data_IF_902767341510
#
_entry.id   IF_902767341510
#
_cell.length_a   1.000
_cell.length_b   1.000
_cell.length_c   1.000
_cell.angle_alpha   90.00
_cell.angle_beta   90.00
_cell.angle_gamma   90.00
#
_symmetry.space_group_name_H-M   'P 1'
#
loop_
_entity.id
_entity.type
_entity.pdbx_description
1 polymer ?
#
# COMPACT_ATOMS: atom_id res chain seq x y z
N UNK A 1 30.74 -55.08 -12.64
CA UNK A 1 29.67 -54.80 -13.19
C UNK A 1 29.16 -53.70 -12.15
N UNK A 2 29.56 -51.99 -12.39
CA UNK A 2 29.42 -51.23 -11.97
C UNK A 2 27.73 -50.53 -11.77
N UNK A 3 27.17 -50.37 -10.29
CA UNK A 3 26.02 -50.12 -9.95
C UNK A 3 26.13 -48.56 -10.22
N UNK A 4 24.80 -47.95 -10.81
CA UNK A 4 24.47 -46.37 -10.87
C UNK A 4 23.61 -46.43 -9.74
N UNK A 5 23.94 -45.91 -8.66
CA UNK A 5 23.37 -45.57 -7.53
C UNK A 5 22.87 -43.86 -8.59
N UNK A 6 21.21 -43.83 -8.82
CA UNK A 6 20.90 -42.64 -9.19
C UNK A 6 20.97 -42.09 -7.89
N UNK A 7 21.66 -41.27 -7.78
CA UNK A 7 21.45 -40.35 -6.72
C UNK A 7 20.54 -39.03 -6.65
N UNK A 8 19.02 -39.34 -7.07
CA UNK A 8 17.87 -38.78 -6.89
C UNK A 8 17.74 -37.67 -5.16
N UNK A 9 18.83 -36.74 -5.96
CA UNK A 9 18.50 -35.42 -4.96
C UNK A 9 17.48 -34.45 -4.88
N UNK A 10 16.54 -34.81 -4.17
CA UNK A 10 15.56 -34.33 -4.06
C UNK A 10 15.94 -32.75 -3.43
N UNK A 11 16.27 -31.48 -4.08
CA UNK A 11 16.91 -30.34 -3.46
C UNK A 11 15.64 -29.56 -3.50
N UNK A 12 15.11 -29.89 -2.30
CA UNK A 12 14.46 -28.99 -1.20
C UNK A 12 14.55 -27.46 -1.45
N UNK A 13 14.19 -26.67 -2.37
CA UNK A 13 14.33 -25.26 -1.65
C UNK A 13 13.03 -24.80 -0.75
N UNK A 14 13.11 -24.29 0.33
CA UNK A 14 12.62 -23.49 0.90
C UNK A 14 12.54 -22.18 0.73
N UNK A 15 11.31 -21.54 0.55
CA UNK A 15 10.95 -20.54 0.24
C UNK A 15 10.84 -19.52 1.80
N UNK A 16 12.33 -18.44 1.64
CA UNK A 16 12.17 -17.86 2.66
C UNK A 16 11.50 -16.65 2.97
N UNK A 17 11.03 -16.12 1.52
CA UNK A 17 10.16 -14.97 1.55
C UNK A 17 10.39 -13.93 0.24
N UNK A 18 9.30 -12.96 -0.19
CA UNK A 18 9.11 -12.38 -0.97
C UNK A 18 9.56 -10.69 -0.65
N UNK A 19 10.24 -10.65 -1.80
CA UNK A 19 10.87 -8.79 -1.48
C UNK A 19 10.70 -8.08 -2.69
N UNK A 20 11.48 -6.62 -2.66
CA UNK A 20 11.39 -6.04 -4.20
C UNK A 20 12.74 -6.74 -4.43
N UNK A 21 13.52 -6.52 -5.50
CA UNK A 21 14.51 -7.08 -6.21
C UNK A 21 16.27 -6.88 -5.74
N UNK A 22 16.04 -5.26 -5.23
CA UNK A 22 17.20 -4.88 -4.35
C UNK A 22 17.24 -5.95 -3.13
N UNK A 23 16.10 -5.91 -2.45
CA UNK A 23 16.04 -6.60 -0.73
C UNK A 23 16.41 -7.81 -0.71
N UNK A 24 15.72 -8.37 -1.82
CA UNK A 24 15.99 -10.18 -2.07
C UNK A 24 17.89 -9.96 -2.17
N UNK A 25 18.32 -9.49 -3.29
CA UNK A 25 19.38 -9.27 -3.53
C UNK A 25 20.49 -9.29 -2.41
N UNK A 26 19.89 -8.38 -1.46
CA UNK A 26 20.88 -7.91 -0.05
C UNK A 26 20.99 -9.48 0.72
N UNK A 27 19.76 -10.16 0.87
CA UNK A 27 19.31 -11.11 1.70
C UNK A 27 19.93 -12.54 1.29
N UNK A 28 19.63 -12.70 -0.38
CA UNK A 28 20.67 -13.71 -0.53
C UNK A 28 22.14 -13.69 -0.60
N UNK A 29 22.59 -12.44 -0.50
CA UNK A 29 24.04 -12.03 -0.71
C UNK A 29 24.84 -12.17 0.87
N UNK A 30 24.17 -11.81 1.97
CA UNK A 30 24.38 -12.11 2.99
C UNK A 30 24.45 -13.80 3.08
N UNK A 31 23.31 -14.05 2.85
CA UNK A 31 23.08 -16.04 2.99
C UNK A 31 24.15 -16.61 2.65
N UNK A 32 24.66 -16.11 1.14
CA UNK A 32 25.81 -16.74 0.85
C UNK A 32 26.95 -16.36 1.32
N UNK A 33 27.38 -15.68 1.85
CA UNK A 33 28.79 -15.30 2.73
C UNK A 33 28.77 -16.25 3.89
N UNK A 34 27.51 -16.61 4.95
CA UNK A 34 28.12 -17.51 5.39
C UNK A 34 27.94 -19.11 4.96
N UNK A 35 28.08 -19.36 3.58
CA UNK A 35 28.06 -20.48 2.88
C UNK A 35 26.84 -21.31 2.48
N UNK A 36 25.33 -20.62 3.02
CA UNK A 36 24.36 -21.31 2.35
C UNK A 36 24.11 -20.90 0.81
N UNK A 37 23.23 -22.21 0.43
CA UNK A 37 23.07 -21.83 -0.79
C UNK A 37 21.33 -21.39 -1.16
N UNK A 38 21.45 -20.43 -2.30
CA UNK A 38 20.54 -19.49 -2.61
C UNK A 38 20.19 -19.35 -3.65
N UNK A 39 19.00 -19.48 -4.06
CA UNK A 39 18.55 -19.24 -5.31
C UNK A 39 17.57 -17.98 -5.43
N UNK A 40 17.08 -16.88 -6.56
CA UNK A 40 16.98 -15.83 -6.33
C UNK A 40 15.73 -16.16 -7.96
N UNK A 41 14.12 -16.22 -7.35
CA UNK A 41 13.62 -16.27 -8.74
C UNK A 41 12.33 -15.38 -8.72
N UNK A 42 13.19 -14.17 -9.94
CA UNK A 42 11.91 -13.11 -9.99
C UNK A 42 10.61 -13.29 -10.43
N UNK A 43 9.80 -12.29 -10.46
CA UNK A 43 8.05 -12.74 -10.40
C UNK A 43 7.62 -11.39 -10.67
N UNK A 44 6.44 -10.89 -11.47
CA UNK A 44 5.62 -10.07 -11.63
C UNK A 44 4.48 -10.34 -10.51
N UNK A 45 4.34 -9.39 -9.28
CA UNK A 45 3.22 -9.38 -8.39
C UNK A 45 2.18 -8.74 -9.24
N UNK A 46 1.01 -9.03 -9.20
CA UNK A 46 -0.47 -8.12 -9.93
C UNK A 46 -1.14 -7.95 -8.30
N UNK A 47 -2.10 -6.94 -8.90
CA UNK A 47 -3.05 -6.66 -7.50
C UNK A 47 -4.04 -6.00 -8.48
N UNK A 48 -4.83 -6.10 -8.50
CA UNK A 48 -6.02 -5.52 -8.75
C UNK A 48 -7.28 -5.06 -8.59
N UNK A 49 -7.70 -3.80 -7.93
CA UNK A 49 -8.36 -3.15 -7.54
C UNK A 49 -9.75 -2.86 -8.52
N UNK A 50 -11.15 -2.65 -7.97
CA UNK A 50 -12.11 -2.09 -8.84
C UNK A 50 -12.78 -1.38 -7.57
N UNK A 51 -13.58 -0.49 -8.12
CA UNK A 51 -13.54 0.81 -7.58
C UNK A 51 -15.07 1.21 -8.84
N UNK A 52 -16.19 1.32 -8.07
CA UNK A 52 -17.22 1.61 -8.20
C UNK A 52 -17.67 2.84 -7.62
N UNK A 53 -18.10 4.23 -8.99
CA UNK A 53 -18.59 5.38 -9.11
C UNK A 53 -19.81 5.24 -9.47
N UNK A 54 -20.41 6.74 -9.25
CA UNK A 54 -21.19 7.63 -9.73
C UNK A 54 -20.22 8.55 -10.78
N UNK A 55 -20.49 8.40 -12.07
CA UNK A 55 -20.49 9.60 -12.53
C UNK A 55 -21.99 10.46 -13.78
N UNK A 56 -21.87 11.80 -13.30
CA UNK A 56 -23.11 12.61 -14.21
C UNK A 56 -22.92 13.75 -13.74
N UNK A 57 -23.76 15.12 -14.13
CA UNK A 57 -23.97 15.87 -13.79
C UNK A 57 -24.44 16.30 -12.41
N UNK A 58 -23.86 17.15 -11.30
CA UNK A 58 -23.63 16.98 -9.69
C UNK A 58 -25.72 17.20 -10.26
N UNK A 59 -26.82 17.88 -10.65
CA UNK A 59 -27.95 17.51 -10.24
C UNK A 59 -28.48 16.02 -10.29
N UNK A 60 -27.85 15.35 -11.29
CA UNK A 60 -28.34 14.07 -11.44
C UNK A 60 -27.91 13.28 -10.52
N UNK A 61 -26.55 13.67 -9.74
CA UNK A 61 -26.15 12.76 -8.71
C UNK A 61 -27.05 12.88 -7.19
N UNK A 62 -27.61 14.59 -6.68
CA UNK A 62 -28.08 14.34 -5.76
C UNK A 62 -29.06 13.80 -5.23
N UNK A 63 -29.86 12.94 -6.62
CA UNK A 63 -31.17 12.66 -6.15
C UNK A 63 -30.70 10.51 -6.05
N UNK A 64 -29.30 10.25 -5.99
CA UNK A 64 -28.70 9.05 -5.91
C UNK A 64 -27.71 8.44 -4.99
N UNK A 65 -27.07 9.50 -4.20
CA UNK A 65 -26.14 9.04 -2.63
C UNK A 65 -26.75 9.51 -1.35
N UNK A 66 -26.30 9.10 -0.74
CA UNK A 66 -26.75 9.72 0.92
C UNK A 66 -26.61 11.09 1.10
N UNK A 67 -27.89 12.46 1.14
CA UNK A 67 -27.55 13.38 1.79
C UNK A 67 -26.12 14.01 2.61
N UNK A 68 -25.86 13.40 3.30
CA UNK A 68 -24.54 13.80 4.31
C UNK A 68 -23.32 13.60 3.75
N UNK A 69 -23.55 12.63 2.36
CA UNK A 69 -22.25 12.37 0.82
C UNK A 69 -22.40 13.12 0.04
N UNK A 70 -23.21 13.47 -0.39
CA UNK A 70 -23.45 14.76 -1.56
C UNK A 70 -23.11 16.05 -0.83
N UNK A 71 -23.96 16.41 0.68
CA UNK A 71 -23.03 18.07 1.48
C UNK A 71 -21.80 17.80 1.37
N UNK A 72 -20.92 16.83 1.42
CA UNK A 72 -19.58 16.69 1.82
C UNK A 72 -18.82 17.16 0.31
N UNK A 73 -19.50 16.52 -0.74
CA UNK A 73 -18.42 17.04 -2.19
C UNK A 73 -19.23 18.25 -2.28
N UNK A 74 -20.13 18.95 -2.32
CA UNK A 74 -21.03 20.38 -2.43
C UNK A 74 -20.27 21.08 -1.58
N UNK A 75 -19.63 20.87 -0.01
CA UNK A 75 -18.54 21.59 0.31
C UNK A 75 -16.89 21.80 -0.67
N UNK A 76 -16.47 20.74 -0.88
CA UNK A 76 -15.82 21.02 -1.77
C UNK A 76 -15.77 22.02 -2.91
N UNK A 77 -16.70 21.45 -3.76
CA UNK A 77 -17.03 22.35 -4.85
C UNK A 77 -17.15 23.75 -4.25
N UNK A 78 -17.88 24.19 -3.06
CA UNK A 78 -17.59 25.53 -2.48
C UNK A 78 -16.29 26.29 -2.41
N UNK A 79 -15.51 25.03 -1.92
CA UNK A 79 -14.11 25.54 -1.55
C UNK A 79 -13.42 25.91 -3.26
N UNK A 80 -13.64 25.27 -4.26
CA UNK A 80 -13.05 25.68 -5.21
C UNK A 80 -13.54 26.47 -6.08
N UNK A 81 -15.01 26.93 -5.88
CA UNK A 81 -15.80 28.23 -6.57
C UNK A 81 -15.02 29.34 -5.68
N UNK A 82 -14.88 29.79 -4.22
CA UNK A 82 -14.42 30.42 -3.80
C UNK A 82 -12.51 31.10 -4.10
N UNK A 83 -11.90 30.04 -4.61
CA UNK A 83 -10.68 29.69 -4.75
C UNK A 83 -10.66 30.77 -6.63
N UNK A 84 -11.59 30.13 -6.79
CA UNK A 84 -11.76 30.45 -8.32
C UNK A 84 -11.85 31.72 -8.26
N UNK A 85 -13.12 32.70 -7.60
CA UNK A 85 -13.44 33.41 -7.57
C UNK A 85 -12.36 34.41 -7.10
N UNK A 86 -11.63 34.01 -6.40
CA UNK A 86 -10.20 34.75 -5.52
C UNK A 86 -9.36 35.07 -6.91
N UNK A 87 -9.48 34.48 -7.87
CA UNK A 87 -8.39 34.44 -8.97
C UNK A 87 -7.26 33.95 -9.01
N UNK A 88 -7.05 32.72 -8.04
CA UNK A 88 -6.13 31.50 -7.94
C UNK A 88 -5.71 31.70 -9.31
N UNK A 89 -4.28 31.30 -9.33
CA UNK A 89 -3.28 30.93 -10.77
C UNK A 89 -2.73 29.37 -10.24
N UNK A 90 -2.70 28.86 -11.67
CA UNK A 90 -1.85 27.66 -11.56
C UNK A 90 -0.94 27.27 -10.41
N UNK A 91 -0.08 28.82 -10.27
CA UNK A 91 1.09 28.16 -9.03
C UNK A 91 0.44 27.79 -7.46
N UNK A 92 -0.11 28.64 -7.56
CA UNK A 92 -0.89 28.83 -5.52
C UNK A 92 -2.54 28.29 -5.89
N UNK A 93 -2.81 27.49 -6.63
CA UNK A 93 -4.06 27.31 -6.99
C UNK A 93 -4.28 26.23 -5.79
N UNK A 94 -3.34 25.25 -5.77
CA UNK A 94 -3.08 24.06 -4.96
C UNK A 94 -3.17 24.58 -3.13
N UNK A 95 -2.27 25.41 -2.85
CA UNK A 95 -1.95 25.80 -1.30
C UNK A 95 -3.75 26.56 -1.07
N UNK A 96 -4.05 27.42 -2.01
CA UNK A 96 -5.33 28.22 -1.68
C UNK A 96 -6.26 27.50 -1.73
N UNK A 97 -6.45 26.36 -2.28
CA UNK A 97 -7.39 25.31 -2.25
C UNK A 97 -7.70 24.62 -1.15
N UNK A 98 -6.81 23.58 -0.66
CA UNK A 98 -6.15 23.26 0.82
C UNK A 98 -6.52 24.07 1.80
N UNK A 99 -6.39 25.18 1.97
CA UNK A 99 -6.18 26.45 2.87
C UNK A 99 -7.93 27.01 2.79
N UNK A 100 -8.64 27.12 1.75
CA UNK A 100 -10.13 26.67 1.49
C UNK A 100 -11.01 25.83 2.00
N UNK A 101 -10.23 24.69 1.97
CA UNK A 101 -10.89 23.04 2.32
C UNK A 101 -10.91 23.14 4.61
N UNK A 102 -9.84 23.49 4.64
CA UNK A 102 -9.04 23.79 5.79
C UNK A 102 -8.49 24.44 6.55
N UNK A 103 -8.51 25.89 7.03
CA UNK A 103 -7.47 26.73 6.80
C UNK A 103 -6.59 26.55 8.17
N UNK A 104 -6.47 25.46 8.94
CA UNK A 104 -5.55 25.17 9.62
C UNK A 104 -4.87 23.73 8.76
N UNK A 105 -4.68 23.57 7.98
CA UNK A 105 -4.24 22.33 7.09
C UNK A 105 -2.88 22.55 7.11
N UNK A 106 -2.44 23.30 7.42
CA UNK A 106 -0.52 23.76 7.40
C UNK A 106 0.02 23.28 8.76
N UNK A 107 -0.78 23.86 10.02
CA UNK A 107 -0.66 23.77 11.09
C UNK A 107 -0.69 22.00 11.39
N UNK A 108 -1.78 21.27 10.92
CA UNK A 108 -2.04 19.83 11.02
C UNK A 108 -0.77 18.88 10.53
N UNK A 109 -0.61 19.51 9.44
CA UNK A 109 0.40 19.15 8.61
C UNK A 109 1.85 19.05 8.98
N UNK A 110 2.01 20.28 9.32
CA UNK A 110 3.42 19.93 10.55
C UNK A 110 3.21 19.37 11.95
N UNK A 111 2.03 19.19 12.53
CA UNK A 111 1.88 18.18 13.70
C UNK A 111 1.82 17.06 13.42
N UNK A 112 1.49 16.80 12.69
CA UNK A 112 1.63 15.14 12.09
C UNK A 112 3.30 14.58 11.50
N UNK A 113 3.87 15.44 10.93
CA UNK A 113 5.12 15.08 10.44
C UNK A 113 6.02 15.32 11.34
N UNK A 114 6.03 15.98 12.70
CA UNK A 114 6.49 16.17 13.89
C UNK A 114 5.79 14.48 14.56
N UNK A 115 4.83 14.25 14.82
CA UNK A 115 4.53 12.79 15.39
C UNK A 115 5.10 11.47 14.85
N UNK A 116 5.40 11.75 12.92
CA UNK A 116 5.62 10.35 12.34
C UNK A 116 7.35 10.49 11.83
N UNK A 117 7.85 11.54 12.53
CA UNK A 117 9.50 11.84 12.48
C UNK A 117 10.02 11.57 13.40
N UNK A 118 9.35 11.09 14.52
CA UNK A 118 9.99 10.56 15.58
C UNK A 118 10.64 9.55 15.20
N UNK A 119 12.01 9.20 16.19
CA UNK A 119 12.59 7.54 16.20
C UNK A 119 11.56 6.79 17.24
N UNK A 120 10.13 6.76 17.06
CA UNK A 120 9.66 6.16 17.99
C UNK A 120 9.45 4.46 17.44
N UNK A 121 9.37 3.74 18.52
CA UNK A 121 9.53 2.42 18.00
C UNK A 121 7.81 1.77 17.77
N UNK A 122 7.74 0.81 16.83
CA UNK A 122 6.51 0.69 16.19
C UNK A 122 5.23 0.62 16.94
N UNK A 123 5.57 -0.26 18.14
CA UNK A 123 4.60 -0.81 19.33
C UNK A 123 3.96 0.89 19.98
N UNK A 124 5.26 1.62 20.00
CA UNK A 124 4.59 3.16 20.49
C UNK A 124 3.61 4.21 19.16
N UNK A 125 3.83 3.97 17.76
CA UNK A 125 3.51 4.46 16.78
C UNK A 125 1.71 3.99 16.63
N UNK A 126 1.64 2.85 16.86
CA UNK A 126 -0.03 2.49 16.89
C UNK A 126 -0.65 3.42 18.33
N UNK A 127 -0.20 3.83 19.46
CA UNK A 127 -0.86 4.52 20.02
C UNK A 127 -1.05 6.03 20.01
N UNK A 128 0.19 6.44 19.15
CA UNK A 128 0.41 7.60 18.83
C UNK A 128 -0.55 8.23 17.75
N UNK A 129 -0.74 6.79 16.40
CA UNK A 129 -1.64 6.96 15.63
C UNK A 129 -3.13 6.92 16.24
N UNK A 130 -3.51 6.30 16.99
CA UNK A 130 -4.73 6.07 17.93
C UNK A 130 -4.90 7.55 18.29
N UNK A 131 -4.23 8.19 19.01
CA UNK A 131 -4.56 9.50 19.95
C UNK A 131 -4.57 11.06 18.96
N UNK A 132 -3.99 10.50 17.85
CA UNK A 132 -3.72 11.51 16.53
C UNK A 132 -4.87 11.51 15.27
N UNK A 133 -5.47 10.62 15.58
CA UNK A 133 -6.66 10.10 15.03
C UNK A 133 -7.81 11.25 14.26
N UNK A 134 -7.88 12.11 14.95
CA UNK A 134 -8.56 13.53 14.56
C UNK A 134 -7.74 14.44 13.70
N UNK A 135 -6.20 14.54 13.88
CA UNK A 135 -5.29 15.14 12.93
C UNK A 135 -5.20 14.58 11.82
N UNK A 136 -5.16 12.70 11.71
CA UNK A 136 -5.11 12.14 10.51
C UNK A 136 -6.56 12.19 9.66
N UNK A 137 -7.46 12.31 10.36
CA UNK A 137 -8.83 12.12 9.75
C UNK A 137 -9.31 13.95 8.66
N UNK A 138 -8.78 15.12 9.47
CA UNK A 138 -8.79 16.43 8.92
C UNK A 138 -7.93 15.91 7.61
N UNK A 139 -6.87 15.59 8.06
CA UNK A 139 -5.67 15.52 6.55
C UNK A 139 -6.15 14.85 5.72
N UNK A 140 -6.88 13.70 5.74
CA UNK A 140 -7.58 12.72 4.66
C UNK A 140 -8.72 13.62 4.26
N UNK A 141 -9.29 13.96 4.63
CA UNK A 141 -10.24 15.04 4.10
C UNK A 141 -10.04 16.12 3.43
N UNK A 142 -8.84 16.73 3.66
CA UNK A 142 -8.32 17.58 2.91
C UNK A 142 -8.04 17.04 1.60
N UNK A 143 -6.92 15.85 1.78
CA UNK A 143 -6.73 14.54 1.04
C UNK A 143 -8.00 14.32 -0.15
N UNK A 144 -9.03 14.04 0.19
CA UNK A 144 -10.41 13.30 -0.43
C UNK A 144 -10.86 14.93 -1.30
N UNK A 145 -10.74 15.80 -0.38
CA UNK A 145 -11.11 17.00 -1.65
C UNK A 145 -10.59 17.51 -2.52
N UNK A 146 -9.08 17.93 -2.15
CA UNK A 146 -7.97 17.58 -3.51
C UNK A 146 -8.25 16.76 -4.47
N UNK A 147 -8.08 15.18 -3.79
CA UNK A 147 -8.53 14.30 -5.40
C UNK A 147 -9.71 14.33 -5.91
N UNK A 148 -11.02 15.35 -5.18
CA UNK A 148 -12.35 14.94 -5.79
C UNK A 148 -12.45 16.20 -6.92
N UNK A 149 -11.49 17.26 -6.43
CA UNK A 149 -11.51 18.67 -7.09
C UNK A 149 -10.49 18.57 -8.51
N UNK A 150 -9.53 17.63 -8.39
CA UNK A 150 -8.50 17.47 -9.69
C UNK A 150 -9.47 16.52 -10.50
N UNK A 151 -9.99 15.08 -10.46
CA UNK A 151 -10.82 14.77 -10.98
C UNK A 151 -11.89 15.98 -11.45
N UNK A 152 -12.60 16.51 -10.56
CA UNK A 152 -14.02 17.30 -11.61
C UNK A 152 -12.90 18.20 -12.50
N UNK A 153 -12.22 18.78 -11.74
CA UNK A 153 -11.58 19.89 -13.37
C UNK A 153 -11.05 19.34 -14.50
N UNK A 154 -10.79 17.84 -14.60
CA UNK A 154 -10.31 16.64 -15.91
C UNK A 154 -11.45 16.70 -16.81
N UNK A 155 -12.31 16.30 -15.49
CA UNK A 155 -13.32 15.59 -16.31
C UNK A 155 -14.41 16.87 -16.72
N UNK A 156 -14.35 17.90 -16.08
CA UNK A 156 -14.75 19.43 -17.07
C UNK A 156 -14.03 19.85 -18.13
N UNK A 157 -13.06 19.34 -17.96
CA UNK A 157 -11.75 20.39 -18.75
C UNK A 157 -11.64 21.81 -18.68
N UNK A 158 -11.59 21.69 -17.36
CA UNK A 158 -11.16 23.24 -16.55
C UNK A 158 -9.81 23.44 -16.38
N UNK A 159 -9.08 24.18 -17.33
CA UNK A 159 -7.34 24.39 -16.68
C UNK A 159 -7.81 26.22 -15.63
N UNK A 160 -7.05 25.81 -14.64
CA UNK A 160 -6.79 26.84 -13.48
C UNK A 160 -6.12 28.12 -14.32
N UNK A 161 -6.51 29.67 -14.20
CA UNK A 161 -6.09 30.27 -14.75
C UNK A 161 -6.80 31.09 -16.13
N UNK A 162 -7.53 30.30 -16.82
CA UNK A 162 -8.27 30.78 -17.38
C UNK A 162 -9.86 31.47 -17.26
N UNK A 163 -10.66 31.52 -18.51
CA UNK A 163 -11.94 31.70 -17.91
C UNK A 163 -12.87 30.44 -17.52
N UNK A 164 -13.34 30.49 -16.68
CA UNK A 164 -14.19 29.12 -16.26
C UNK A 164 -15.33 29.20 -16.23
N UNK A 165 -15.80 29.92 -16.57
CA UNK A 165 -17.43 30.75 -17.09
C UNK A 165 -18.33 30.06 -16.03
N UNK A 166 -19.72 30.02 -16.47
CA UNK A 166 -20.42 29.05 -15.76
C UNK A 166 -20.43 27.05 -15.56
N UNK A 167 -18.77 26.91 -15.89
CA UNK A 167 -18.42 25.06 -15.95
C UNK A 167 -18.92 24.69 -14.59
N UNK A 168 -18.97 25.53 -13.33
CA UNK A 168 -18.83 25.35 -11.94
C UNK A 168 -20.29 25.13 -11.42
N UNK A 169 -21.19 25.40 -12.21
CA UNK A 169 -22.69 25.64 -11.98
C UNK A 169 -23.30 23.65 -11.81
N UNK A 170 -23.18 23.59 -12.56
CA UNK A 170 -23.42 22.07 -12.81
C UNK A 170 -22.43 21.17 -13.33
N UNK A 171 -21.45 20.88 -12.62
CA UNK A 171 -20.01 19.88 -13.61
C UNK A 171 -20.68 18.83 -13.46
N UNK A 172 -20.03 17.87 -13.97
CA UNK A 172 -19.43 16.41 -13.53
C UNK A 172 -18.95 15.51 -12.82
N UNK A 173 -19.73 15.53 -11.64
CA UNK A 173 -18.76 14.81 -10.36
C UNK A 173 -18.38 13.29 -10.84
N UNK A 174 -17.72 12.90 -10.44
CA UNK A 174 -17.07 10.93 -10.10
C UNK A 174 -17.35 10.91 -8.71
N UNK A 175 -17.82 10.45 -8.04
CA UNK A 175 -18.24 9.76 -6.68
C UNK A 175 -18.08 8.48 -6.41
N UNK A 176 -17.24 8.44 -5.23
CA UNK A 176 -17.10 6.57 -4.90
C UNK A 176 -18.80 6.44 -5.14
N UNK A 177 -19.63 5.05 -5.39
CA UNK A 177 -20.80 4.78 -5.29
C UNK A 177 -20.86 4.06 -3.96
N UNK A 178 -21.47 4.73 -2.64
CA UNK A 178 -21.09 3.93 -1.41
C UNK A 178 -22.79 2.77 -1.16
N UNK A 179 -23.29 2.76 -2.11
CA UNK A 179 -25.14 2.29 -2.08
C UNK A 179 -24.56 1.07 -1.86
N UNK A 180 -25.27 -0.17 -1.07
CA UNK A 180 -24.81 -1.31 -0.56
C UNK A 180 -25.72 -2.25 -1.72
N UNK A 181 -24.78 -3.60 -2.46
CA UNK A 181 -25.15 -4.20 -3.11
C UNK A 181 -26.63 -4.31 -3.39
N UNK A 182 -27.47 -4.37 -2.08
CA UNK A 182 -28.81 -5.27 -1.98
C UNK A 182 -30.18 -3.95 -2.36
N UNK A 183 -29.85 -2.95 -2.63
CA UNK A 183 -30.39 -1.41 -2.90
C UNK A 183 -30.30 -1.34 -4.00
N UNK A 184 -31.13 -2.23 -5.00
CA UNK A 184 -31.92 -1.98 -6.10
C UNK A 184 -30.98 -1.93 -7.41
N UNK A 185 -32.09 -1.47 -8.69
CA UNK A 185 -31.07 -1.33 -9.92
C UNK A 185 -30.25 -1.05 -9.96
N UNK A 186 -29.37 -1.20 -10.63
CA UNK A 186 -27.60 -0.51 -11.35
C UNK A 186 -28.13 0.89 -11.60
N UNK A 187 -27.54 2.29 -11.33
CA UNK A 187 -28.04 3.10 -11.54
C UNK A 187 -27.65 3.73 -13.21
N UNK A 188 -27.81 4.05 -14.15
CA UNK A 188 -27.23 4.68 -15.30
C UNK A 188 -26.08 5.29 -14.82
N UNK A 189 -25.96 5.99 -14.27
CA UNK A 189 -24.51 6.87 -13.53
C UNK A 189 -23.63 6.03 -13.17
N UNK A 190 -23.98 4.88 -13.01
CA UNK A 190 -22.72 3.78 -12.37
C UNK A 190 -21.44 3.89 -13.43
N UNK A 191 -20.53 3.53 -12.73
CA UNK A 191 -19.30 3.75 -13.42
C UNK A 191 -18.06 2.66 -12.90
N UNK A 192 -17.51 2.04 -13.51
CA UNK A 192 -16.62 1.10 -12.98
C UNK A 192 -15.15 1.22 -13.35
N UNK A 193 -13.95 1.47 -12.64
CA UNK A 193 -12.99 1.21 -13.05
C UNK A 193 -11.82 0.50 -12.40
N UNK A 194 -11.02 0.06 -12.78
CA UNK A 194 -10.55 -1.43 -12.36
C UNK A 194 -9.03 -0.52 -12.80
N UNK A 195 -8.38 -0.30 -11.51
CA UNK A 195 -6.93 -0.10 -10.84
C UNK A 195 -5.85 -1.94 -11.46
N UNK A 196 -4.78 -1.95 -12.50
CA UNK A 196 -3.88 -2.99 -12.47
C UNK A 196 -2.79 -2.59 -11.68
N UNK A 197 -2.05 -2.97 -10.95
CA UNK A 197 -0.40 -2.42 -10.51
C UNK A 197 0.24 -3.84 -10.35
N UNK A 198 1.54 -3.54 -11.32
CA UNK A 198 2.53 -4.42 -11.69
C UNK A 198 3.65 -4.54 -10.58
N UNK A 199 3.87 -5.12 -10.05
CA UNK A 199 4.98 -4.90 -9.34
C UNK A 199 6.13 -5.98 -9.68
N UNK A 200 7.50 -5.64 -10.08
CA UNK A 200 8.42 -6.78 -9.95
C UNK A 200 8.84 -7.07 -8.50
N UNK A 201 8.82 -8.87 -8.22
CA UNK A 201 9.30 -8.56 -6.66
C UNK A 201 10.31 -10.06 -7.13
N UNK A 202 10.93 -10.37 -6.19
CA UNK A 202 11.94 -12.03 -5.76
C UNK A 202 11.75 -12.67 -4.86
N UNK A 203 11.49 -13.61 -5.16
CA UNK A 203 11.66 -14.87 -3.84
C UNK A 203 12.82 -15.30 -4.52
N UNK A 204 13.22 -15.49 -2.23
CA UNK A 204 14.19 -16.10 -1.95
C UNK A 204 14.26 -17.43 -1.83
N UNK A 205 14.90 -18.38 -2.40
CA UNK A 205 15.17 -19.91 -1.62
C UNK A 205 16.09 -20.74 -1.55
N UNK A 206 16.08 -20.82 -0.28
CA UNK A 206 16.89 -21.20 0.45
C UNK A 206 17.30 -22.92 0.43
N UNK A 207 18.32 -23.55 0.23
CA UNK A 207 18.21 -25.05 0.34
C UNK A 207 18.38 -25.50 1.80
N UNK A 208 17.56 -26.54 2.14
CA UNK A 208 17.12 -26.63 3.48
C UNK A 208 17.88 -27.30 4.48
N UNK A 209 18.86 -28.14 4.17
CA UNK A 209 19.88 -28.52 4.68
C UNK A 209 21.33 -27.30 4.79
N UNK A 210 21.35 -26.34 4.57
CA UNK A 210 22.35 -25.80 4.77
C UNK A 210 21.73 -24.56 5.57
N UNK A 211 20.64 -24.19 6.15
CA UNK A 211 19.53 -23.76 7.57
C UNK A 211 20.53 -23.99 8.29
N UNK A 212 20.84 -24.78 8.96
CA UNK A 212 21.81 -25.61 10.12
C UNK A 212 23.19 -23.85 10.12
N UNK A 213 23.31 -23.34 9.16
CA UNK A 213 24.01 -22.04 9.24
C UNK A 213 23.82 -21.11 9.86
N UNK A 214 22.41 -21.06 9.98
CA UNK A 214 22.07 -19.91 10.81
C UNK A 214 22.53 -19.01 11.63
N UNK A 215 22.94 -19.70 12.43
CA UNK A 215 23.54 -19.55 13.91
C UNK A 215 24.62 -18.74 14.00
N UNK A 216 25.28 -18.89 12.96
CA UNK A 216 26.50 -17.73 12.36
C UNK A 216 26.48 -16.64 11.28
N UNK A 217 25.43 -16.44 11.22
CA UNK A 217 25.05 -14.98 10.74
C UNK A 217 25.46 -14.00 11.94
N UNK A 218 25.51 -12.64 11.18
CA UNK A 218 26.26 -11.55 11.59
C UNK A 218 24.69 -11.18 12.59
N UNK A 219 24.64 -10.46 13.45
CA UNK A 219 24.18 -9.94 14.65
C UNK A 219 23.19 -8.55 13.68
N UNK A 220 24.02 -7.54 13.07
CA UNK A 220 22.65 -7.13 11.86
C UNK A 220 21.74 -8.00 11.00
N UNK A 221 22.20 -8.69 10.47
CA UNK A 221 20.83 -10.06 9.87
C UNK A 221 19.53 -9.88 10.78
N UNK A 222 19.99 -10.90 12.06
CA UNK A 222 19.42 -10.57 13.06
C UNK A 222 17.81 -9.85 13.44
N UNK A 223 18.98 -8.25 13.32
CA UNK A 223 18.40 -7.03 13.35
C UNK A 223 17.42 -6.78 12.66
N UNK A 224 17.74 -7.07 11.12
CA UNK A 224 17.00 -6.06 10.28
C UNK A 224 16.18 -7.07 9.54
N UNK A 225 16.68 -8.51 10.02
CA UNK A 225 15.46 -9.17 8.88
C UNK A 225 15.11 -10.53 10.20
N UNK A 226 14.81 -10.41 11.03
CA UNK A 226 14.61 -10.78 12.31
C UNK A 226 13.72 -12.29 11.99
N UNK A 227 12.44 -11.84 10.84
CA UNK A 227 11.37 -13.20 10.73
C UNK A 227 12.43 -14.23 9.89
N UNK A 228 12.97 -13.80 8.76
CA UNK A 228 13.54 -14.54 8.45
C UNK A 228 14.60 -15.44 8.98
N UNK A 229 15.80 -14.88 9.32
CA UNK A 229 16.63 -15.52 10.70
C UNK A 229 15.58 -16.35 11.06
N UNK A 230 14.59 -16.14 12.05
CA UNK A 230 13.67 -16.87 12.58
C UNK A 230 13.33 -18.24 11.91
N UNK A 231 12.86 -17.84 10.97
CA UNK A 231 12.26 -19.19 10.09
C UNK A 231 13.81 -20.18 10.09
N UNK A 232 14.64 -19.65 9.30
CA UNK A 232 16.03 -20.03 9.34
C UNK A 232 16.63 -20.72 10.60
N UNK A 233 16.70 -20.44 12.19
CA UNK A 233 17.13 -20.71 12.76
C UNK A 233 16.04 -22.13 13.24
N UNK A 234 14.75 -21.95 12.52
CA UNK A 234 13.94 -22.68 13.27
C UNK A 234 13.91 -24.34 12.13
N UNK A 235 14.11 -24.13 10.80
CA UNK A 235 14.34 -24.96 9.79
C UNK A 235 15.72 -25.79 9.99
N UNK A 236 16.31 -24.90 10.52
CA UNK A 236 18.18 -25.72 10.88
C UNK A 236 18.00 -26.63 12.18
N UNK A 237 17.05 -25.97 13.22
CA UNK A 237 17.35 -27.30 14.28
C UNK A 237 16.61 -28.34 13.75
N UNK A 238 15.28 -27.79 13.28
CA UNK A 238 14.43 -29.05 12.34
C UNK A 238 15.43 -30.56 11.63
N UNK A 239 16.04 -29.94 10.80
CA UNK A 239 16.63 -30.72 10.10
C UNK A 239 18.24 -31.45 10.58
N UNK A 240 18.60 -30.53 12.00
CA UNK A 240 19.43 -31.44 12.99
C UNK A 240 19.28 -32.26 13.73
N UNK A 241 18.02 -31.75 14.50
CA UNK A 241 16.67 -32.99 14.99
C UNK A 241 16.52 -34.53 14.07
N UNK A 242 16.54 -34.18 12.76
CA UNK A 242 16.27 -35.32 11.81
C UNK A 242 17.93 -35.79 11.61
N UNK A 243 18.77 -35.11 11.23
CA UNK A 243 20.04 -36.09 11.39
C UNK A 243 20.21 -36.58 12.53
N UNK A 244 20.24 -36.34 13.99
CA UNK A 244 20.19 -37.59 14.99
C UNK A 244 19.88 -38.60 14.65
N UNK A 245 20.07 -39.97 15.03
CA UNK A 245 19.52 -40.99 14.93
C UNK A 245 19.00 -41.07 16.56
N UNK A 246 17.01 -40.85 16.28
CA UNK A 246 16.39 -41.14 16.94
C UNK A 246 17.30 -42.54 18.58
N UNK A 247 17.59 -41.85 19.89
CA UNK A 247 18.26 -42.71 20.41
C UNK A 247 17.20 -44.09 20.97
N UNK A 248 16.89 -45.40 20.09
CA UNK A 248 16.10 -46.29 20.15
C UNK A 248 16.43 -47.50 19.33
N UNK A 249 16.99 -46.83 18.05
CA UNK A 249 16.51 -47.41 16.87
C UNK A 249 17.79 -48.52 16.29
N UNK A 250 19.07 -48.27 17.48
CA UNK A 250 20.34 -49.39 17.49
C UNK A 250 20.12 -50.24 18.73
N UNK A 251 19.23 -50.93 19.50
CA UNK A 251 18.94 -52.54 19.98
C UNK A 251 18.11 -53.12 19.85
N UNK A 252 18.67 -54.22 18.68
CA UNK A 252 18.13 -55.69 18.54
C UNK A 252 18.87 -56.08 17.33
#
# INVERSE_FOLDING_TARGET
MHGRRVDSHFICMFLLGEYYEDEARDIADRLKKVGMKVEIRTFTASRMELFHFLEGRMSAIKGKMKESTFKRYERYLDALRKVVAEGAGPDDFRERLLLAVDPQYNVKQKQFREIMGGNTPEQERAVILDSSSDILGDLMEVSNAESFINLLLERNKIQIGENIGDKLDDPIWRVFDDRDEEDGEESDLARTTTVFTLEPRAQVFVDEFYTVLAEVMDEDFEEEFDEEYMRLVFLGKLISDLKEPAPGWMKS
#
